data_IF_536287120263
#
_entry.id   IF_536287120263
#
_cell.length_a   1.000
_cell.length_b   1.000
_cell.length_c   1.000
_cell.angle_alpha   90.00
_cell.angle_beta   90.00
_cell.angle_gamma   90.00
#
_symmetry.space_group_name_H-M   'P 1'
#
loop_
_entity.id
_entity.type
_entity.pdbx_description
1 polymer ?
#
# COMPACT_ATOMS: atom_id res chain seq x y z
N UNK A 1 32.97 15.04 23.24
CA UNK A 1 31.30 15.93 22.30
C UNK A 1 31.66 15.16 21.06
N UNK A 2 31.24 14.38 20.54
CA UNK A 2 30.63 13.36 19.54
C UNK A 2 30.52 13.58 18.83
N UNK A 3 31.37 14.11 17.80
CA UNK A 3 30.89 14.79 16.29
C UNK A 3 29.20 14.06 15.72
N UNK A 4 28.10 14.54 15.48
CA UNK A 4 27.02 14.44 14.85
C UNK A 4 27.92 13.66 13.60
N UNK A 5 27.90 11.94 13.44
CA UNK A 5 28.09 11.45 12.29
C UNK A 5 26.93 11.31 11.38
N UNK A 6 27.34 12.57 10.47
CA UNK A 6 26.74 12.74 9.04
C UNK A 6 27.43 11.78 8.17
N UNK A 7 27.01 10.63 8.22
CA UNK A 7 27.48 9.72 7.41
C UNK A 7 27.66 9.61 6.13
N UNK A 8 28.39 8.83 5.05
CA UNK A 8 28.10 8.89 4.11
C UNK A 8 27.29 7.73 3.44
N UNK A 9 26.26 8.07 2.06
CA UNK A 9 25.51 6.48 1.95
C UNK A 9 26.29 5.32 1.09
N UNK A 10 26.22 4.09 1.74
CA UNK A 10 26.84 3.36 1.29
C UNK A 10 27.49 3.01 0.05
N UNK A 11 28.54 2.40 -0.02
CA UNK A 11 29.64 2.29 -1.40
C UNK A 11 29.18 1.89 -2.56
N UNK A 12 28.25 0.95 -1.99
CA UNK A 12 27.56 -0.07 -3.20
C UNK A 12 26.04 0.17 -3.46
N UNK A 13 25.58 1.50 -3.41
CA UNK A 13 24.12 1.50 -3.82
C UNK A 13 24.58 2.59 -4.58
N UNK A 14 23.54 2.41 -5.94
CA UNK A 14 23.10 3.07 -7.12
C UNK A 14 22.96 4.43 -6.71
N UNK A 15 23.67 5.56 -7.52
CA UNK A 15 23.25 6.81 -7.85
C UNK A 15 22.00 7.38 -7.13
N UNK A 16 21.35 6.78 -7.57
CA UNK A 16 19.86 6.79 -7.67
C UNK A 16 19.35 6.24 -6.29
N UNK A 17 19.68 5.58 -5.43
CA UNK A 17 19.81 5.15 -4.11
C UNK A 17 20.79 5.97 -3.35
N UNK A 18 21.60 6.73 -3.65
CA UNK A 18 22.61 7.48 -3.05
C UNK A 18 21.56 8.92 -2.76
N UNK A 19 20.76 9.01 -3.97
CA UNK A 19 20.00 10.32 -3.50
C UNK A 19 18.72 10.18 -2.98
N UNK A 20 18.52 8.88 -2.60
CA UNK A 20 17.36 8.71 -1.39
C UNK A 20 17.68 8.49 -0.63
N UNK A 21 18.74 7.79 0.13
CA UNK A 21 19.51 8.21 1.16
C UNK A 21 19.26 9.77 1.66
N UNK A 22 20.27 10.54 0.96
CA UNK A 22 20.26 12.03 1.21
C UNK A 22 18.93 12.46 0.99
N UNK A 23 17.78 12.64 0.27
CA UNK A 23 16.46 12.65 0.12
C UNK A 23 15.91 11.96 1.55
N UNK A 24 16.09 10.83 2.46
CA UNK A 24 15.90 10.64 3.57
C UNK A 24 15.62 11.23 4.56
N UNK A 25 17.16 11.89 4.79
CA UNK A 25 17.86 12.46 6.41
C UNK A 25 16.97 13.89 5.86
N UNK A 26 16.59 14.24 5.16
CA UNK A 26 16.39 15.44 4.68
C UNK A 26 14.82 15.58 5.15
N UNK A 27 13.77 14.30 4.77
CA UNK A 27 12.44 14.54 4.71
C UNK A 27 12.02 14.78 3.54
N UNK A 28 12.52 14.72 2.65
CA UNK A 28 12.69 14.95 1.12
C UNK A 28 12.13 14.26 0.20
N UNK A 29 11.33 14.32 -0.95
CA UNK A 29 10.83 13.66 -2.01
C UNK A 29 11.56 13.33 -2.72
N UNK A 30 12.21 11.81 -3.60
CA UNK A 30 12.82 11.90 -4.12
C UNK A 30 11.85 11.46 -5.33
N UNK A 31 12.05 12.70 -6.28
CA UNK A 31 11.29 12.43 -7.66
C UNK A 31 11.92 11.97 -8.35
N UNK A 32 11.82 11.13 -9.11
CA UNK A 32 12.09 10.65 -10.64
C UNK A 32 11.36 10.32 -11.60
N UNK A 33 10.14 11.34 -11.61
CA UNK A 33 9.27 11.52 -12.25
C UNK A 33 10.28 12.55 -13.68
N UNK A 34 9.31 12.19 -14.65
CA UNK A 34 9.91 13.53 -16.33
C UNK A 34 8.99 14.61 -16.56
N UNK A 35 7.20 14.37 -15.74
CA UNK A 35 6.64 15.51 -16.27
C UNK A 35 5.86 15.01 -17.22
N UNK A 36 5.74 14.06 -17.74
CA UNK A 36 4.71 13.12 -18.66
C UNK A 36 4.12 12.14 -18.31
N UNK A 37 3.13 12.17 -18.51
CA UNK A 37 2.06 11.23 -18.03
C UNK A 37 2.02 9.91 -19.08
N UNK A 38 2.13 9.79 -19.70
CA UNK A 38 2.61 8.75 -20.29
C UNK A 38 3.72 7.68 -19.80
N UNK A 39 5.26 8.35 -19.96
CA UNK A 39 6.43 8.29 -19.34
C UNK A 39 6.81 7.74 -18.09
N UNK A 40 5.62 8.68 -17.38
CA UNK A 40 5.22 8.25 -15.66
C UNK A 40 4.55 7.58 -15.13
N UNK A 41 3.63 7.06 -15.93
CA UNK A 41 2.42 5.79 -15.86
C UNK A 41 3.08 4.52 -15.16
N UNK A 42 2.92 4.16 -14.30
CA UNK A 42 3.47 2.87 -13.28
C UNK A 42 2.68 1.63 -13.44
N UNK A 43 1.57 1.83 -14.07
CA UNK A 43 0.71 0.45 -14.88
C UNK A 43 1.20 0.45 -16.36
N UNK A 44 1.26 1.63 -17.06
CA UNK A 44 1.09 0.76 -18.72
C UNK A 44 1.81 1.36 -19.48
N UNK A 45 2.87 2.63 -18.63
CA UNK A 45 4.03 3.38 -19.54
C UNK A 45 5.04 2.48 -19.37
N UNK A 46 6.21 2.89 -19.83
CA UNK A 46 7.62 1.73 -20.55
C UNK A 46 8.54 1.11 -19.18
N UNK A 47 9.38 0.40 -19.69
CA UNK A 47 10.24 0.08 -18.43
C UNK A 47 11.20 0.43 -17.51
N UNK A 48 10.45 1.51 -16.51
CA UNK A 48 12.00 1.79 -15.87
C UNK A 48 13.48 1.16 -16.05
N UNK A 49 14.15 1.99 -16.32
CA UNK A 49 15.52 1.82 -16.17
C UNK A 49 16.53 1.88 -15.33
N UNK A 50 17.26 1.76 -14.87
CA UNK A 50 17.89 1.62 -13.74
C UNK A 50 18.31 3.34 -12.96
N UNK A 51 18.02 4.22 -13.93
CA UNK A 51 17.94 5.38 -13.25
C UNK A 51 16.90 6.03 -12.98
N UNK A 52 15.25 5.21 -13.01
CA UNK A 52 14.72 5.14 -11.85
C UNK A 52 14.58 4.41 -10.62
N UNK A 53 15.32 2.81 -10.91
CA UNK A 53 15.36 1.77 -9.79
C UNK A 53 16.46 2.26 -8.89
N UNK A 54 15.71 1.55 -7.47
CA UNK A 54 16.18 1.60 -6.14
C UNK A 54 15.95 -0.07 -5.99
N UNK A 55 16.19 -1.03 -5.07
CA UNK A 55 16.81 -2.07 -4.59
C UNK A 55 15.72 -2.31 -3.51
N UNK A 56 14.80 -2.69 -2.83
CA UNK A 56 14.23 -2.78 -1.97
C UNK A 56 14.62 -2.87 -0.89
N UNK A 57 16.08 -4.21 -0.84
CA UNK A 57 16.84 -3.98 0.22
C UNK A 57 17.10 -3.01 0.96
N UNK A 58 17.42 -1.72 -0.40
CA UNK A 58 18.06 -0.61 -0.04
C UNK A 58 17.14 -0.03 0.81
N UNK A 59 16.09 0.17 0.05
CA UNK A 59 14.48 0.82 0.84
C UNK A 59 13.76 0.65 2.40
N UNK A 60 14.17 -1.35 2.62
CA UNK A 60 14.45 -1.89 4.06
C UNK A 60 15.54 -1.03 4.91
N UNK A 61 16.70 -0.81 4.25
CA UNK A 61 17.94 -0.73 5.02
C UNK A 61 17.41 0.91 5.60
N UNK A 62 16.83 1.65 4.26
CA UNK A 62 16.10 3.07 5.70
C UNK A 62 15.21 3.19 5.95
N UNK A 63 14.16 2.10 6.11
CA UNK A 63 13.45 2.39 6.91
C UNK A 63 13.53 1.14 8.56
N UNK A 64 14.56 0.52 8.20
CA UNK A 64 14.80 -0.65 9.66
C UNK A 64 15.86 0.19 10.43
N UNK A 65 17.29 0.60 9.85
CA UNK A 65 18.52 0.93 10.32
C UNK A 65 18.65 2.20 9.34
N UNK A 66 18.21 2.97 9.09
CA UNK A 66 18.40 4.07 8.25
C UNK A 66 19.25 5.51 9.41
N UNK A 67 19.89 5.88 8.76
CA UNK A 67 21.08 6.89 8.79
C UNK A 67 19.82 8.26 9.94
N UNK A 68 20.80 9.45 10.33
CA UNK A 68 20.09 9.82 11.42
C UNK A 68 19.40 11.08 10.62
N UNK A 69 18.70 11.79 10.95
CA UNK A 69 18.16 12.96 9.61
C UNK A 69 19.20 13.86 10.64
N UNK A 70 19.53 15.02 9.07
CA UNK A 70 20.04 16.09 9.28
C UNK A 70 19.78 17.23 9.81
N UNK A 71 20.44 18.02 10.40
CA UNK A 71 20.34 19.08 11.67
C UNK A 71 18.76 19.47 10.92
N UNK A 72 17.79 19.99 11.89
CA UNK A 72 16.63 20.27 11.49
C UNK A 72 15.84 20.10 10.53
N UNK A 73 15.97 18.36 10.63
CA UNK A 73 14.98 17.60 9.63
C UNK A 73 14.48 16.39 10.48
N UNK A 74 13.63 16.07 9.96
CA UNK A 74 13.00 14.38 10.05
C UNK A 74 13.27 13.65 9.07
N UNK A 75 13.87 12.53 9.25
CA UNK A 75 13.53 11.20 8.73
C UNK A 75 12.54 11.07 7.74
N UNK A 76 12.40 10.88 6.63
CA UNK A 76 10.91 10.29 5.84
C UNK A 76 11.15 9.66 4.60
N UNK A 77 10.64 8.38 4.03
CA UNK A 77 11.17 8.26 2.85
C UNK A 77 9.92 8.25 1.93
N UNK A 78 10.11 9.21 1.24
CA UNK A 78 8.92 9.94 0.21
C UNK A 78 9.91 9.62 -0.95
N UNK A 79 9.48 8.85 -1.95
CA UNK A 79 9.75 8.58 -3.30
C UNK A 79 8.54 8.85 -4.19
N UNK A 80 8.50 9.51 -5.38
CA UNK A 80 7.84 9.66 -6.27
C UNK A 80 8.17 8.87 -8.06
N UNK A 81 7.36 8.07 -8.98
CA UNK A 81 8.11 8.27 -9.85
C UNK A 81 9.46 6.54 -9.73
N UNK A 82 9.43 6.07 -8.59
CA UNK A 82 10.39 4.94 -8.22
C UNK A 82 10.34 3.53 -8.98
N UNK A 83 11.03 2.88 -9.32
CA UNK A 83 10.83 1.48 -9.32
C UNK A 83 11.49 0.36 -8.21
N UNK A 84 10.78 -0.01 -7.94
CA UNK A 84 11.06 -0.84 -6.37
C UNK A 84 11.55 -2.07 -6.77
N UNK A 85 13.27 -2.75 -6.98
CA UNK A 85 13.22 -4.04 -7.94
C UNK A 85 13.77 -5.34 -6.28
N UNK A 86 13.15 -6.06 -6.51
CA UNK A 86 13.29 -7.01 -5.49
C UNK A 86 11.62 -7.15 -4.55
N UNK A 87 11.69 -8.02 -3.59
CA UNK A 87 10.88 -8.09 -2.60
C UNK A 87 11.16 -7.32 -1.30
N UNK A 88 10.21 -5.96 -1.07
CA UNK A 88 10.47 -5.16 0.11
C UNK A 88 9.33 -6.02 1.44
N UNK A 89 10.76 -6.67 2.17
CA UNK A 89 10.58 -7.29 3.30
C UNK A 89 10.57 -6.60 4.83
N UNK A 90 9.36 -6.48 5.28
CA UNK A 90 9.09 -5.38 6.33
C UNK A 90 8.45 -6.64 7.48
N UNK A 91 8.05 -7.59 7.18
CA UNK A 91 7.35 -8.10 7.95
C UNK A 91 8.10 -8.13 9.41
N UNK A 92 7.67 -7.98 11.30
CA UNK A 92 7.60 -8.11 11.84
C UNK A 92 8.35 -6.62 12.49
N UNK A 93 9.12 -5.65 11.45
CA UNK A 93 9.29 -4.61 11.76
C UNK A 93 8.46 -3.35 12.68
N UNK A 94 9.19 -2.83 12.87
CA UNK A 94 8.37 -1.55 13.61
C UNK A 94 9.47 -0.14 12.89
N UNK A 95 8.31 0.09 11.77
CA UNK A 95 8.88 1.75 10.73
C UNK A 95 8.80 2.66 11.69
N UNK A 96 9.66 3.23 12.24
CA UNK A 96 9.79 4.56 12.60
C UNK A 96 9.15 6.13 11.56
N UNK A 97 9.88 6.06 10.48
CA UNK A 97 10.10 6.83 9.92
C UNK A 97 8.66 6.91 8.74
N UNK A 98 8.12 8.34 8.33
CA UNK A 98 6.70 8.52 7.45
C UNK A 98 7.00 7.51 6.69
N UNK A 99 6.49 6.91 5.83
CA UNK A 99 6.19 6.47 4.26
C UNK A 99 5.67 6.81 3.59
N UNK A 100 5.84 7.56 2.11
CA UNK A 100 4.97 8.39 0.98
C UNK A 100 5.78 7.30 0.05
N UNK A 101 5.21 7.00 -1.12
CA UNK A 101 5.15 6.32 -2.74
C UNK A 101 4.12 6.89 -3.45
N UNK A 102 4.61 7.66 -4.32
CA UNK A 102 3.63 8.40 -5.15
C UNK A 102 3.93 7.78 -6.59
N UNK A 103 3.03 6.91 -7.63
CA UNK A 103 3.32 6.61 -8.38
C UNK A 103 4.49 5.56 -8.90
N UNK A 104 4.89 4.97 -7.91
CA UNK A 104 5.81 3.90 -7.76
C UNK A 104 5.88 2.51 -8.67
N UNK A 105 6.50 1.85 -8.97
CA UNK A 105 6.13 0.68 -9.65
C UNK A 105 7.38 -0.53 -8.42
N UNK A 106 6.26 -1.54 -8.16
CA UNK A 106 7.35 -2.75 -7.66
C UNK A 106 7.25 -3.96 -8.07
N UNK A 107 8.71 -4.51 -8.57
CA UNK A 107 8.65 -5.70 -9.63
C UNK A 107 8.44 -7.09 -8.45
N UNK A 108 8.30 -6.89 -7.13
CA UNK A 108 7.99 -7.83 -6.40
C UNK A 108 6.90 -7.50 -5.02
N UNK A 109 6.61 -8.83 -4.18
CA UNK A 109 5.65 -8.47 -3.59
C UNK A 109 5.67 -7.21 -2.52
N UNK A 110 4.99 -6.57 -1.70
CA UNK A 110 5.35 -5.83 -0.70
C UNK A 110 4.77 -6.45 1.10
N UNK A 111 5.58 -7.05 1.59
CA UNK A 111 5.39 -7.60 2.73
C UNK A 111 5.56 -6.96 4.20
N UNK A 112 4.68 -6.84 4.63
CA UNK A 112 4.22 -5.71 6.00
C UNK A 112 3.64 -7.16 7.00
N UNK A 113 3.79 -8.10 6.95
CA UNK A 113 2.83 -9.12 8.12
C UNK A 113 3.82 -8.60 9.32
N UNK A 114 2.80 -8.53 10.31
CA UNK A 114 3.07 -8.08 11.57
C UNK A 114 3.87 -6.98 12.00
N UNK A 115 3.94 -6.28 10.53
CA UNK A 115 4.61 -4.79 10.83
C UNK A 115 4.26 -3.50 12.14
N UNK A 116 4.42 -2.86 12.69
CA UNK A 116 4.24 -1.66 12.80
C UNK A 116 4.72 -0.46 12.20
N UNK A 117 3.64 0.47 12.37
CA UNK A 117 4.13 1.83 11.70
C UNK A 117 3.39 2.92 12.27
N UNK A 118 3.38 4.59 11.41
CA UNK A 118 2.81 5.20 12.33
C UNK A 118 1.62 5.63 11.08
N UNK A 119 1.78 6.29 9.81
CA UNK A 119 1.18 5.82 8.30
C UNK A 119 2.42 5.62 7.61
N UNK A 120 1.60 5.29 6.76
CA UNK A 120 1.54 4.41 5.21
C UNK A 120 0.85 5.43 4.15
N UNK A 121 1.89 5.73 3.11
CA UNK A 121 0.69 6.01 1.98
C UNK A 121 1.48 5.46 0.49
N UNK A 122 0.41 4.73 0.06
CA UNK A 122 0.92 4.32 -1.33
C UNK A 122 0.27 5.02 -2.11
N UNK A 123 -0.49 6.24 -3.37
CA UNK A 123 -0.85 6.76 -4.12
C UNK A 123 -0.52 6.20 -5.21
N UNK A 124 -1.24 5.44 -6.56
CA UNK A 124 -1.10 5.66 -7.57
C UNK A 124 0.17 4.42 -8.01
N UNK A 125 0.41 3.30 -7.05
CA UNK A 125 1.55 2.96 -7.24
C UNK A 125 0.75 1.47 -7.74
N UNK A 126 1.45 0.53 -8.65
CA UNK A 126 1.60 -0.76 -9.15
C UNK A 126 2.15 -1.71 -8.04
N UNK A 127 1.31 -2.33 -7.45
CA UNK A 127 2.12 -3.48 -6.78
C UNK A 127 1.62 -4.94 -6.97
N UNK A 128 2.39 -5.60 -7.33
CA UNK A 128 2.18 -7.18 -7.47
C UNK A 128 1.46 -7.89 -6.21
N UNK A 129 1.55 -8.24 -5.16
CA UNK A 129 0.88 -8.73 -4.12
C UNK A 129 0.79 -7.33 -2.54
N UNK A 130 0.15 -7.09 -1.90
CA UNK A 130 0.49 -6.77 -0.65
C UNK A 130 -0.12 -7.45 0.45
N UNK A 131 0.86 -7.99 1.62
CA UNK A 131 0.59 -8.95 2.14
C UNK A 131 1.33 -8.22 3.45
N UNK A 132 -0.24 -8.08 4.12
CA UNK A 132 -0.27 -7.01 5.03
C UNK A 132 -0.97 -7.50 6.28
N UNK A 133 -1.47 -9.29 6.87
CA UNK A 133 -1.66 -9.99 8.02
C UNK A 133 -1.30 -9.64 8.81
N UNK A 134 -1.85 -8.89 10.27
CA UNK A 134 -1.71 -8.22 11.40
C UNK A 134 -0.92 -7.06 11.61
N UNK A 135 -0.45 -6.63 10.23
CA UNK A 135 -0.34 -5.04 10.38
C UNK A 135 -0.97 -3.78 11.53
N UNK A 136 -0.26 -3.28 12.02
CA UNK A 136 -0.20 -2.51 13.19
C UNK A 136 -0.17 -1.03 12.42
N UNK A 137 -1.31 -0.03 12.40
CA UNK A 137 -1.11 1.11 11.59
C UNK A 137 -1.44 2.43 12.74
N UNK A 138 -0.66 3.12 13.26
CA UNK A 138 -1.15 4.01 14.20
C UNK A 138 -1.91 5.20 14.12
N UNK A 139 -1.97 5.54 12.91
CA UNK A 139 -2.72 6.80 11.81
C UNK A 139 -3.40 6.20 10.78
N UNK A 140 -3.25 6.58 9.47
CA UNK A 140 -3.86 6.30 8.30
C UNK A 140 -3.43 4.98 7.56
N UNK A 141 -3.81 4.26 7.10
CA UNK A 141 -3.20 3.61 5.69
C UNK A 141 -4.19 3.92 3.87
N UNK A 142 -3.42 4.60 3.47
CA UNK A 142 -4.04 5.08 2.18
C UNK A 142 -3.08 3.78 1.04
N UNK A 143 -3.86 3.60 0.10
CA UNK A 143 -3.86 2.83 -1.31
C UNK A 143 -4.44 3.39 -2.24
N UNK A 144 -5.59 4.73 -2.10
CA UNK A 144 -5.50 5.52 -3.21
C UNK A 144 -5.24 5.42 -4.83
N UNK A 145 -6.04 5.05 -6.01
CA UNK A 145 -5.36 4.88 -7.31
C UNK A 145 -4.20 3.90 -7.42
N UNK A 146 -4.24 2.84 -6.42
CA UNK A 146 -3.25 1.69 -6.59
C UNK A 146 -3.98 0.55 -7.72
N UNK A 147 -3.37 -0.37 -8.06
CA UNK A 147 -3.51 -1.46 -9.12
C UNK A 147 -2.34 -2.67 -8.40
N UNK A 148 -3.40 -3.37 -7.52
CA UNK A 148 -2.96 -4.66 -7.18
C UNK A 148 -3.08 -5.99 -7.89
N UNK A 149 -1.74 -6.67 -8.28
CA UNK A 149 -2.39 -7.70 -9.12
C UNK A 149 -2.35 -8.86 -8.63
N UNK A 150 -2.28 -9.23 -7.13
CA UNK A 150 -1.74 -10.42 -6.65
C UNK A 150 -3.22 -10.58 -5.22
N UNK A 151 -3.89 -9.67 -5.65
CA UNK A 151 -4.43 -9.82 -4.20
C UNK A 151 -3.93 -8.73 -3.08
N UNK A 152 -4.72 -8.67 -2.18
CA UNK A 152 -4.42 -7.79 -0.75
C UNK A 152 -4.94 -8.49 0.55
N UNK A 153 -3.77 -8.84 1.17
CA UNK A 153 -3.98 -9.16 2.87
C UNK A 153 -3.85 -8.68 3.90
N UNK A 154 -4.90 -8.48 4.64
CA UNK A 154 -5.01 -7.27 5.76
C UNK A 154 -5.62 -8.46 6.70
N UNK A 155 -5.61 -9.17 6.71
CA UNK A 155 -6.32 -10.46 7.75
C UNK A 155 -6.16 -9.86 9.10
N UNK A 156 -6.41 -9.65 10.38
CA UNK A 156 -6.81 -9.20 11.69
C UNK A 156 -5.41 -8.17 11.87
N UNK A 157 -5.34 -6.94 10.72
CA UNK A 157 -5.02 -5.72 10.91
C UNK A 157 -5.59 -5.12 11.10
N UNK A 158 -4.78 -3.72 11.63
CA UNK A 158 -5.54 -2.96 12.80
C UNK A 158 -5.19 -1.19 12.31
N UNK A 159 -5.92 -0.39 11.82
CA UNK A 159 -5.54 0.78 11.45
C UNK A 159 -6.56 1.81 12.03
N UNK A 160 -6.07 2.48 13.04
CA UNK A 160 -6.27 3.72 14.09
C UNK A 160 -7.12 4.48 13.61
N UNK A 161 -6.91 4.93 12.58
CA UNK A 161 -7.48 6.33 11.77
C UNK A 161 -8.24 5.42 10.32
N UNK A 162 -8.02 5.80 9.63
CA UNK A 162 -8.74 5.55 8.24
C UNK A 162 -8.03 4.52 7.62
N UNK A 163 -9.08 4.21 7.00
CA UNK A 163 -8.15 3.00 6.21
C UNK A 163 -8.99 3.58 4.42
N UNK A 164 -7.82 4.31 3.44
CA UNK A 164 -7.92 5.04 2.39
C UNK A 164 -7.97 4.30 1.07
N UNK A 165 -8.75 3.60 0.57
CA UNK A 165 -8.62 2.60 -0.67
C UNK A 165 -9.67 3.32 -2.35
N UNK A 166 -9.64 4.84 -2.03
CA UNK A 166 -10.16 4.97 -3.16
C UNK A 166 -9.90 4.71 -4.15
N UNK A 167 -10.40 4.08 -5.35
CA UNK A 167 -10.04 3.99 -6.76
C UNK A 167 -9.11 2.90 -7.10
N UNK A 168 -8.97 2.02 -6.10
CA UNK A 168 -8.08 1.12 -5.77
C UNK A 168 -8.76 -0.07 -6.42
N UNK A 169 -7.79 -0.72 -7.84
CA UNK A 169 -8.25 -1.83 -8.24
C UNK A 169 -7.08 -2.93 -7.90
N UNK A 170 -8.11 -4.16 -7.61
CA UNK A 170 -7.50 -5.45 -7.03
C UNK A 170 -8.18 -6.41 -8.05
N UNK A 171 -6.99 -7.23 -8.23
CA UNK A 171 -7.29 -8.31 -9.04
C UNK A 171 -6.93 -9.71 -8.05
N UNK A 172 -7.75 -10.64 -7.86
CA UNK A 172 -7.44 -11.93 -7.24
C UNK A 172 -5.77 -12.66 -7.79
N UNK A 173 -5.47 -12.92 -9.17
CA UNK A 173 -4.69 -13.48 -9.74
C UNK A 173 -5.14 -14.74 -9.30
N UNK A 174 -3.74 -15.43 -8.56
CA UNK A 174 -3.84 -17.31 -7.92
C UNK A 174 -4.53 -16.97 -6.49
N UNK A 175 -4.65 -16.08 -5.74
CA UNK A 175 -5.11 -16.08 -4.56
C UNK A 175 -6.77 -16.07 -4.67
N UNK A 176 -7.59 -16.97 -3.40
CA UNK A 176 -9.09 -17.36 -3.46
C UNK A 176 -9.85 -15.86 -3.09
N UNK A 177 -8.88 -14.85 -2.99
CA UNK A 177 -9.59 -13.90 -1.87
C UNK A 177 -8.90 -12.66 -2.80
N UNK A 178 -9.86 -11.33 -3.30
CA UNK A 178 -8.42 -10.43 -3.75
C UNK A 178 -8.31 -9.35 -2.53
N UNK A 179 -9.02 -9.44 -2.01
CA UNK A 179 -8.88 -8.71 -0.38
C UNK A 179 -9.49 -9.31 0.24
N UNK A 180 -8.58 -9.92 1.21
CA UNK A 180 -8.77 -10.18 2.68
C UNK A 180 -8.44 -9.65 3.80
N UNK A 181 -9.65 -9.13 4.20
CA UNK A 181 -9.51 -7.97 5.51
C UNK A 181 -10.53 -9.09 6.20
N UNK A 182 -10.85 -9.99 6.56
CA UNK A 182 -11.19 -10.45 7.63
C UNK A 182 -10.96 -10.45 9.55
N UNK A 183 -10.96 -10.16 10.36
CA UNK A 183 -10.89 -9.58 11.43
C UNK A 183 -10.22 -8.26 11.45
N UNK A 184 -10.18 -7.59 10.32
CA UNK A 184 -9.49 -6.35 10.63
C UNK A 184 -10.35 -5.13 11.53
N UNK A 185 -9.79 -4.17 12.16
CA UNK A 185 -10.23 -2.89 12.72
C UNK A 185 -10.15 -2.07 12.37
N UNK A 186 -10.83 -0.96 11.99
CA UNK A 186 -10.20 0.61 12.12
C UNK A 186 -11.04 1.34 12.80
N UNK A 187 -10.25 2.29 13.43
CA UNK A 187 -10.19 3.14 14.26
C UNK A 187 -11.62 3.95 13.97
N UNK A 188 -11.78 4.44 12.77
CA UNK A 188 -12.72 5.31 12.36
C UNK A 188 -12.80 5.05 10.93
N UNK A 189 -12.98 5.89 9.42
CA UNK A 189 -13.60 5.63 8.25
C UNK A 189 -13.10 4.53 7.55
N UNK A 190 -13.52 3.32 6.55
CA UNK A 190 -12.89 2.65 5.35
C UNK A 190 -13.57 3.61 4.57
N UNK A 191 -13.35 3.95 3.77
CA UNK A 191 -13.72 4.92 2.19
C UNK A 191 -12.74 4.14 1.01
N UNK A 192 -13.72 3.31 0.21
CA UNK A 192 -13.50 2.68 -0.91
C UNK A 192 -14.14 3.07 -1.99
N UNK A 193 -14.66 4.00 -2.23
CA UNK A 193 -15.41 4.92 -2.93
C UNK A 193 -14.33 4.62 -4.44
N UNK A 194 -15.32 3.68 -5.55
CA UNK A 194 -15.27 3.63 -6.54
C UNK A 194 -14.30 2.71 -6.83
N UNK A 195 -14.03 1.62 -6.11
CA UNK A 195 -13.19 0.28 -6.06
C UNK A 195 -13.10 -0.31 -7.19
N UNK A 196 -12.34 -1.07 -8.00
CA UNK A 196 -12.97 -2.11 -8.27
C UNK A 196 -12.03 -3.40 -8.57
N UNK A 197 -12.86 -4.29 -7.68
CA UNK A 197 -12.28 -5.58 -7.27
C UNK A 197 -12.83 -6.80 -8.14
N UNK A 198 -11.82 -7.52 -8.62
CA UNK A 198 -12.04 -9.37 -9.63
C UNK A 198 -11.49 -10.07 -8.45
N UNK A 199 -12.66 -10.70 -7.75
CA UNK A 199 -12.33 -12.03 -6.81
C UNK A 199 -13.16 -11.39 -5.74
N UNK A 200 -13.06 -12.16 -4.79
CA UNK A 200 -14.03 -11.94 -3.40
C UNK A 200 -13.67 -11.05 -2.27
N UNK A 201 -13.89 -10.35 -2.12
CA UNK A 201 -13.65 -8.66 -1.07
C UNK A 201 -14.58 -9.10 0.19
N UNK A 202 -13.44 -9.64 1.17
CA UNK A 202 -13.70 -10.46 2.23
C UNK A 202 -13.46 -9.17 3.82
N UNK A 203 -14.43 -8.85 4.08
CA UNK A 203 -14.85 -8.17 5.63
C UNK A 203 -15.47 -8.90 6.93
N UNK A 204 -15.13 -10.31 6.60
CA UNK A 204 -15.83 -10.70 7.74
C UNK A 204 -14.96 -10.42 8.95
N UNK A 205 -16.36 -10.41 10.21
CA UNK A 205 -15.88 -9.81 11.55
C UNK A 205 -15.18 -8.99 11.85
N UNK A 206 -14.91 -7.73 10.67
CA UNK A 206 -14.45 -6.67 10.63
C UNK A 206 -15.09 -5.66 11.24
N UNK A 207 -13.93 -4.54 12.17
CA UNK A 207 -14.68 -3.72 12.51
C UNK A 207 -14.63 -2.38 12.06
N UNK A 208 -15.31 -1.48 11.97
CA UNK A 208 -15.70 -0.11 11.48
C UNK A 208 -16.00 0.95 12.44
N UNK A 209 -15.13 1.95 13.40
CA UNK A 209 -15.65 2.96 14.31
C UNK A 209 -16.41 4.06 13.63
N UNK A 210 -15.91 3.68 12.33
CA UNK A 210 -16.25 5.00 11.19
C UNK A 210 -17.51 4.65 10.36
N UNK A 211 -17.49 5.37 9.32
CA UNK A 211 -18.81 4.94 7.99
C UNK A 211 -17.59 3.74 7.28
N UNK A 212 -18.58 3.10 6.59
CA UNK A 212 -17.83 2.26 5.07
C UNK A 212 -18.79 2.66 4.39
N UNK A 213 -17.60 3.06 3.57
CA UNK A 213 -18.11 3.78 1.74
C UNK A 213 -17.59 3.07 0.69
N UNK A 214 -18.46 2.55 0.12
CA UNK A 214 -18.50 1.69 -1.04
C UNK A 214 -19.19 2.47 -1.92
N UNK A 215 -19.31 3.24 -2.17
CA UNK A 215 -20.34 4.19 -3.96
C UNK A 215 -19.22 3.84 -4.41
N UNK A 216 -20.33 3.32 -5.65
CA UNK A 216 -19.55 3.56 -6.99
C UNK A 216 -18.94 2.07 -7.21
N UNK A 217 -18.90 1.23 -6.03
CA UNK A 217 -17.87 0.25 -5.88
C UNK A 217 -18.22 -0.53 -6.92
N UNK A 218 -17.28 -1.48 -7.77
CA UNK A 218 -17.83 -2.49 -8.97
C UNK A 218 -16.65 -3.67 -8.31
N UNK A 219 -17.84 -4.43 -7.75
CA UNK A 219 -17.04 -5.96 -6.77
C UNK A 219 -17.66 -6.99 -7.64
N UNK A 220 -16.80 -8.05 -8.26
CA UNK A 220 -17.21 -8.93 -9.61
C UNK A 220 -16.49 -10.28 -8.93
N UNK A 221 -17.10 -11.99 -8.64
CA UNK A 221 -16.26 -12.65 -8.63
C UNK A 221 -16.80 -14.10 -9.67
N UNK A 222 -15.96 -13.61 -10.40
CA UNK A 222 -16.79 -14.73 -12.15
C UNK A 222 -16.84 -16.05 -11.58
N UNK A 223 -14.92 -16.58 -10.72
CA UNK A 223 -15.15 -18.35 -10.56
C UNK A 223 -15.42 -18.39 -9.10
N UNK A 224 -16.36 -17.24 -8.08
CA UNK A 224 -16.01 -17.43 -6.81
C UNK A 224 -17.33 -17.24 -6.61
N UNK A 225 -18.18 -17.73 -5.19
CA UNK A 225 -19.35 -17.75 -4.77
C UNK A 225 -19.89 -16.51 -4.53
N UNK A 226 -19.22 -15.59 -4.34
CA UNK A 226 -19.89 -13.77 -3.62
C UNK A 226 -18.76 -13.04 -3.57
N UNK A 227 -18.81 -11.90 -4.10
CA UNK A 227 -17.90 -11.04 -4.67
C UNK A 227 -18.07 -10.11 -3.43
N UNK A 228 -18.79 -9.81 -2.28
CA UNK A 228 -18.71 -9.11 -1.27
C UNK A 228 -19.33 -10.06 0.23
N UNK A 229 -18.13 -10.34 0.60
CA UNK A 229 -17.82 -11.10 2.33
C UNK A 229 -18.41 -10.45 3.07
N UNK A 230 -19.03 -9.72 3.79
CA UNK A 230 -19.65 -8.75 4.94
C UNK A 230 -20.14 -9.74 6.14
N UNK A 231 -19.92 -11.28 6.37
CA UNK A 231 -20.05 -11.43 6.96
C UNK A 231 -19.82 -11.28 8.99
N UNK A 232 -20.78 -10.73 9.53
CA UNK A 232 -20.75 -10.07 10.91
C UNK A 232 -19.55 -8.93 11.02
N UNK A 233 -20.13 -8.09 10.01
CA UNK A 233 -19.08 -6.97 9.71
C UNK A 233 -19.82 -6.14 11.00
N UNK A 234 -18.99 -5.40 12.05
CA UNK A 234 -19.59 -3.87 12.40
C UNK A 234 -19.07 -2.74 11.97
N UNK A 235 -20.49 -2.02 11.58
CA UNK A 235 -20.27 -0.44 11.22
C UNK A 235 -21.03 0.19 12.04
N UNK A 236 -20.28 1.07 12.93
CA UNK A 236 -20.73 2.14 13.92
C UNK A 236 -21.57 3.19 13.78
N UNK A 237 -21.13 3.32 12.36
CA UNK A 237 -22.03 4.82 11.75
C UNK A 237 -22.48 4.60 10.41
N UNK A 238 -22.11 4.46 9.45
CA UNK A 238 -23.07 4.63 7.95
C UNK A 238 -21.96 3.54 7.43
N UNK A 239 -23.50 2.50 6.58
CA UNK A 239 -22.67 1.74 5.70
C UNK A 239 -23.18 2.72 4.05
N UNK A 240 -22.36 3.05 2.98
CA UNK A 240 -23.17 3.70 2.16
C UNK A 240 -22.36 2.84 1.06
N UNK A 241 -23.60 1.99 -0.14
CA UNK A 241 -23.56 0.97 -1.31
C UNK A 241 -24.14 2.06 -2.57
N UNK A 242 -24.43 3.25 -2.46
CA UNK A 242 -25.37 3.91 -3.51
C UNK A 242 -24.47 3.64 -4.96
N UNK A 243 -24.78 3.36 -5.72
CA UNK A 243 -24.42 3.29 -7.10
C UNK A 243 -23.25 1.70 -7.26
N UNK A 244 -23.38 1.06 -6.41
CA UNK A 244 -22.41 0.08 -5.83
C UNK A 244 -23.07 -1.20 -6.66
N UNK A 245 -22.21 -1.75 -7.46
CA UNK A 245 -22.45 -3.42 -8.36
C UNK A 245 -21.76 -4.26 -8.06
N UNK A 246 -22.44 -4.97 -7.53
CA UNK A 246 -21.74 -6.80 -7.16
C UNK A 246 -22.23 -7.67 -7.69
N UNK A 247 -21.52 -8.67 -7.92
CA UNK A 247 -21.87 -9.97 -8.95
C UNK A 247 -21.11 -10.88 -8.72
N UNK A 248 -21.78 -11.66 -8.00
CA UNK A 248 -21.39 -13.12 -7.83
C UNK A 248 -21.49 -14.23 -9.03
N UNK A 249 -21.00 -15.31 -9.69
CA UNK A 249 -20.88 -16.01 -10.52
C UNK A 249 -23.16 -16.67 -11.26
N UNK A 250 -23.38 -16.36 -12.02
CA UNK A 250 -25.15 -16.25 -12.19
C UNK A 250 -25.37 -17.54 -11.67
N UNK A 251 -26.38 -17.83 -11.39
CA UNK A 251 -27.00 -18.88 -10.34
C UNK A 251 -27.86 -19.75 -11.42
N UNK A 252 -27.24 -19.70 -12.31
CA UNK A 252 -28.08 -20.41 -13.30
C UNK A 252 -26.70 -21.36 -14.31
N UNK A 253 -26.83 -22.90 -13.55
CA UNK A 253 -26.27 -23.91 -13.88
C UNK A 253 -25.82 -24.94 -12.85
N UNK A 254 -26.98 -25.22 -12.66
CA UNK A 254 -26.95 -26.42 -11.50
C UNK A 254 -28.43 -27.18 -12.43
#
# INVERSE_FOLDING_TARGET
MSEPAGGTAPQDWTPVEQRMWEAFRRGRTLDLRTGDDAEDDPLDGPGWGADRTVRAQAVAELLLDGPPAAPGRVTALKLAGVRVSGRLMLSGAQVAPYVQLDGCRFDEQVMLQECRLGSMRLVRCRIPRLEAARLQVGGDLHLPQCRVANGVRMTDAHIGTDLLLNQLTVLHGTASRAIAADGLTVGQDVDAELIDVTGEFSLRSARVGGRLNLRGAVLRNPDGRQALNAARITVEHTLYLTGAWVAGPDARGA
#
